data_IF_708911375273
#
_entry.id   IF_708911375273
#
_cell.length_a   1.000
_cell.length_b   1.000
_cell.length_c   1.000
_cell.angle_alpha   90.00
_cell.angle_beta   90.00
_cell.angle_gamma   90.00
#
_symmetry.space_group_name_H-M   'P 1'
#
loop_
_entity.id
_entity.type
_entity.pdbx_description
1 polymer ?
#
# COMPACT_ATOMS: atom_id res chain seq x y z
N UNK A 1 -45.93 56.36 -82.72
CA UNK A 1 -46.41 55.27 -81.10
C UNK A 1 -45.64 54.52 -81.43
N UNK A 2 -44.27 53.79 -81.26
CA UNK A 2 -44.00 52.87 -81.23
C UNK A 2 -42.59 53.14 -80.11
N UNK A 3 -42.21 54.10 -79.84
CA UNK A 3 -41.34 54.99 -78.72
C UNK A 3 -41.70 54.56 -77.32
N UNK A 4 -42.77 54.38 -76.79
CA UNK A 4 -43.77 54.54 -75.92
C UNK A 4 -44.06 52.52 -75.46
N UNK A 5 -44.70 52.24 -75.82
CA UNK A 5 -44.35 50.87 -76.15
C UNK A 5 -43.26 49.74 -75.53
N UNK A 6 -41.66 50.36 -75.59
CA UNK A 6 -40.50 49.74 -75.19
C UNK A 6 -40.45 50.34 -73.99
N UNK A 7 -40.26 51.58 -73.50
CA UNK A 7 -40.04 52.18 -72.48
C UNK A 7 -40.99 50.95 -71.50
N UNK A 8 -42.11 51.03 -71.49
CA UNK A 8 -42.94 49.68 -70.84
C UNK A 8 -42.60 48.62 -70.40
N UNK A 9 -42.65 48.08 -71.53
CA UNK A 9 -42.13 46.67 -71.48
C UNK A 9 -40.69 46.40 -70.68
N UNK A 10 -39.70 47.47 -70.43
CA UNK A 10 -38.18 47.25 -70.15
C UNK A 10 -38.57 47.61 -68.65
N UNK A 11 -39.75 48.71 -68.22
CA UNK A 11 -40.04 49.32 -66.65
C UNK A 11 -40.43 47.94 -65.97
N UNK A 12 -41.39 47.19 -66.82
CA UNK A 12 -42.32 46.07 -65.92
C UNK A 12 -41.69 44.53 -66.08
N UNK A 13 -40.35 44.49 -67.01
CA UNK A 13 -39.44 43.58 -66.87
C UNK A 13 -38.48 43.94 -66.14
N UNK A 14 -38.09 44.99 -65.73
CA UNK A 14 -37.12 45.03 -64.50
C UNK A 14 -37.45 45.33 -63.35
N UNK A 15 -39.15 45.19 -62.79
CA UNK A 15 -39.55 45.44 -61.86
C UNK A 15 -40.07 43.86 -61.45
N UNK A 16 -40.46 43.23 -62.31
CA UNK A 16 -40.63 41.73 -62.32
C UNK A 16 -39.08 40.82 -61.72
N UNK A 17 -37.36 41.11 -62.50
CA UNK A 17 -36.65 41.33 -61.95
C UNK A 17 -35.92 41.49 -61.07
N UNK A 18 -36.76 42.51 -59.86
CA UNK A 18 -36.54 42.98 -58.78
C UNK A 18 -36.86 41.81 -57.78
N UNK A 19 -38.51 41.96 -58.36
CA UNK A 19 -39.55 41.16 -57.09
C UNK A 19 -38.70 39.60 -57.23
N UNK A 20 -38.09 39.01 -58.01
CA UNK A 20 -37.40 37.59 -58.23
C UNK A 20 -36.54 37.40 -57.14
N UNK A 21 -35.89 38.99 -57.56
CA UNK A 21 -34.54 38.54 -56.94
C UNK A 21 -34.46 38.49 -55.26
N UNK A 22 -35.53 39.36 -55.14
CA UNK A 22 -35.99 39.55 -53.55
C UNK A 22 -36.30 38.42 -53.08
N UNK A 23 -36.93 37.75 -53.33
CA UNK A 23 -37.69 36.49 -53.54
C UNK A 23 -36.76 35.22 -53.13
N UNK A 24 -35.34 35.32 -53.95
CA UNK A 24 -34.72 34.41 -53.99
C UNK A 24 -33.67 35.06 -52.45
N UNK A 25 -33.82 36.36 -52.12
CA UNK A 25 -33.00 36.60 -51.08
C UNK A 25 -33.18 35.81 -50.02
N UNK A 26 -34.91 36.15 -49.73
CA UNK A 26 -35.55 36.32 -48.60
C UNK A 26 -35.48 34.61 -48.38
N UNK A 27 -35.86 33.67 -49.74
CA UNK A 27 -35.70 32.17 -49.11
C UNK A 27 -33.97 31.95 -48.88
N UNK A 28 -33.31 32.41 -49.17
CA UNK A 28 -32.25 32.21 -48.77
C UNK A 28 -31.60 32.80 -47.60
N UNK A 29 -32.35 33.75 -47.00
CA UNK A 29 -32.07 34.09 -45.22
C UNK A 29 -32.70 33.34 -44.95
N UNK A 30 -34.02 32.85 -45.12
CA UNK A 30 -34.36 31.39 -44.05
C UNK A 30 -33.67 30.60 -44.24
N UNK A 31 -33.09 29.67 -45.67
CA UNK A 31 -32.49 28.64 -44.98
C UNK A 31 -31.17 28.96 -44.74
N UNK A 32 -30.35 29.84 -44.62
CA UNK A 32 -29.01 30.09 -43.82
C UNK A 32 -29.76 30.71 -41.78
N UNK A 33 -31.01 30.88 -41.84
CA UNK A 33 -31.28 30.83 -40.31
C UNK A 33 -31.46 29.59 -39.80
N UNK A 34 -32.37 28.77 -40.64
CA UNK A 34 -31.93 27.44 -40.06
C UNK A 34 -30.88 26.01 -40.23
N UNK A 35 -29.42 26.49 -40.77
CA UNK A 35 -28.33 25.96 -40.59
C UNK A 35 -28.27 25.11 -39.52
N UNK A 36 -27.91 23.94 -39.85
CA UNK A 36 -27.56 23.28 -38.79
C UNK A 36 -26.67 22.29 -38.91
N UNK A 37 -25.36 22.07 -37.93
CA UNK A 37 -24.18 20.99 -38.39
C UNK A 37 -23.62 20.14 -37.28
N UNK A 38 -23.68 18.83 -37.99
CA UNK A 38 -22.94 17.84 -36.59
C UNK A 38 -21.59 17.74 -36.42
N UNK A 39 -20.83 18.18 -37.59
CA UNK A 39 -19.73 18.38 -37.43
C UNK A 39 -18.69 19.32 -38.26
N UNK A 40 -17.46 19.15 -37.98
CA UNK A 40 -16.61 20.50 -38.32
C UNK A 40 -17.03 20.57 -39.92
N UNK A 41 -16.87 19.58 -40.27
CA UNK A 41 -16.82 19.04 -42.16
C UNK A 41 -18.34 19.47 -42.78
N UNK A 42 -19.30 19.12 -41.72
CA UNK A 42 -20.10 20.09 -42.54
C UNK A 42 -20.36 21.29 -42.29
N UNK A 43 -19.75 22.00 -41.57
CA UNK A 43 -19.45 23.38 -41.44
C UNK A 43 -18.65 23.88 -42.65
N UNK A 44 -17.97 22.97 -42.90
CA UNK A 44 -16.98 23.24 -43.81
C UNK A 44 -17.55 23.22 -45.47
N UNK A 45 -18.28 22.28 -45.25
CA UNK A 45 -19.28 21.83 -46.44
C UNK A 45 -20.24 23.12 -46.65
N UNK A 46 -20.96 23.67 -45.65
CA UNK A 46 -21.61 24.70 -45.99
C UNK A 46 -20.86 26.21 -46.47
N UNK A 47 -19.81 26.16 -45.63
CA UNK A 47 -19.44 27.28 -46.02
C UNK A 47 -18.60 27.34 -47.19
N UNK A 48 -18.96 26.23 -47.94
CA UNK A 48 -18.44 26.17 -49.76
C UNK A 48 -19.80 26.33 -50.19
N UNK A 49 -21.28 25.53 -49.93
CA UNK A 49 -21.78 25.77 -50.64
C UNK A 49 -22.43 27.66 -50.66
N UNK A 50 -21.98 28.28 -49.33
CA UNK A 50 -23.14 29.34 -49.73
C UNK A 50 -21.80 30.89 -50.03
N UNK A 51 -20.42 30.44 -49.51
CA UNK A 51 -19.64 31.94 -49.51
C UNK A 51 -18.78 31.63 -50.41
N UNK A 52 -18.39 30.26 -51.08
CA UNK A 52 -17.35 30.24 -52.15
C UNK A 52 -17.51 30.80 -53.13
N UNK A 53 -16.44 31.27 -54.00
CA UNK A 53 -16.53 31.79 -55.58
C UNK A 53 -17.78 31.34 -56.42
N UNK A 54 -18.03 29.82 -56.37
CA UNK A 54 -19.22 29.42 -57.05
C UNK A 54 -20.62 29.31 -55.89
N UNK A 55 -20.72 29.55 -54.83
CA UNK A 55 -21.57 29.92 -53.76
C UNK A 55 -22.51 30.58 -53.94
N UNK A 56 -23.53 30.29 -53.65
CA UNK A 56 -25.14 30.73 -54.15
C UNK A 56 -24.83 32.05 -53.40
N UNK A 57 -24.80 32.88 -52.45
CA UNK A 57 -24.49 33.93 -52.42
C UNK A 57 -23.78 34.90 -53.09
N UNK A 58 -22.50 34.44 -53.58
CA UNK A 58 -21.86 35.01 -54.57
C UNK A 58 -22.20 35.00 -56.24
N UNK A 59 -23.10 33.80 -56.43
CA UNK A 59 -23.58 33.67 -57.75
C UNK A 59 -24.96 35.49 -57.98
N UNK A 60 -25.41 35.47 -56.65
CA UNK A 60 -26.36 36.44 -56.03
C UNK A 60 -25.37 37.62 -56.55
N UNK A 61 -24.32 38.05 -56.70
CA UNK A 61 -23.61 39.01 -56.84
C UNK A 61 -23.09 39.38 -58.27
N UNK A 62 -22.83 38.15 -58.43
CA UNK A 62 -22.72 38.12 -60.48
C UNK A 62 -24.00 38.98 -60.85
N UNK A 63 -25.09 38.33 -60.51
CA UNK A 63 -26.43 38.71 -60.85
C UNK A 63 -27.14 40.11 -60.75
N UNK A 64 -26.20 40.79 -59.80
CA UNK A 64 -26.39 41.77 -59.04
C UNK A 64 -25.52 43.17 -60.22
N UNK A 65 -24.94 42.63 -60.69
CA UNK A 65 -24.43 43.24 -61.88
C UNK A 65 -25.09 44.10 -62.88
N UNK A 66 -26.23 43.06 -63.32
CA UNK A 66 -26.97 43.09 -63.98
C UNK A 66 -28.35 44.16 -64.06
N UNK A 67 -27.98 44.93 -62.79
CA UNK A 67 -29.37 45.66 -62.19
C UNK A 67 -29.20 47.03 -62.62
N UNK A 68 -30.65 47.44 -62.45
CA UNK A 68 -30.06 49.28 -63.49
C UNK A 68 -29.70 49.72 -61.84
N UNK A 69 -29.51 50.74 -62.23
CA UNK A 69 -28.64 52.09 -61.36
C UNK A 69 -29.13 52.75 -59.97
N UNK A 70 -30.34 52.77 -60.64
CA UNK A 70 -31.27 53.20 -59.63
C UNK A 70 -31.36 52.46 -58.75
N UNK A 71 -31.50 51.03 -58.43
CA UNK A 71 -31.72 49.86 -57.23
C UNK A 71 -30.75 49.49 -56.90
N UNK A 72 -29.19 49.84 -57.57
CA UNK A 72 -28.08 49.22 -56.77
C UNK A 72 -27.72 49.38 -55.73
N UNK A 73 -28.49 50.63 -54.94
CA UNK A 73 -28.09 50.94 -53.18
C UNK A 73 -28.85 49.98 -52.69
N UNK A 74 -30.09 49.78 -52.22
CA UNK A 74 -31.12 49.12 -51.86
C UNK A 74 -30.72 47.51 -52.38
N UNK A 75 -30.12 47.00 -53.37
CA UNK A 75 -29.99 45.60 -53.40
C UNK A 75 -28.65 45.40 -53.09
N UNK A 76 -27.92 46.07 -52.96
CA UNK A 76 -26.38 45.81 -52.34
C UNK A 76 -26.06 45.79 -51.15
N UNK A 77 -27.18 46.61 -50.48
CA UNK A 77 -27.41 46.48 -49.11
C UNK A 77 -27.90 45.11 -48.32
N UNK A 78 -29.07 45.07 -49.29
CA UNK A 78 -29.75 43.38 -48.88
C UNK A 78 -28.75 42.22 -48.84
N UNK A 79 -27.90 42.24 -50.33
CA UNK A 79 -26.69 41.17 -50.12
C UNK A 79 -25.98 41.01 -49.73
N UNK A 80 -25.24 42.58 -49.00
CA UNK A 80 -24.53 42.34 -47.60
C UNK A 80 -24.84 41.94 -46.94
N UNK A 81 -26.34 42.02 -46.44
CA UNK A 81 -26.56 41.65 -44.90
C UNK A 81 -26.46 39.85 -45.09
N UNK A 82 -27.27 39.41 -46.11
CA UNK A 82 -27.46 38.20 -46.71
C UNK A 82 -25.85 37.37 -46.71
N UNK A 83 -24.95 37.96 -46.66
CA UNK A 83 -23.49 37.65 -46.61
C UNK A 83 -23.21 37.74 -45.68
N UNK A 84 -23.40 38.69 -44.57
CA UNK A 84 -22.91 39.08 -43.42
C UNK A 84 -23.48 37.58 -42.45
N UNK A 85 -24.85 37.55 -42.93
CA UNK A 85 -25.68 36.69 -41.98
C UNK A 85 -25.28 35.26 -42.54
N UNK A 86 -24.51 35.30 -43.31
CA UNK A 86 -24.02 33.39 -43.54
C UNK A 86 -22.76 33.47 -42.77
N UNK A 87 -21.83 34.05 -42.93
CA UNK A 87 -20.87 34.49 -42.91
C UNK A 87 -20.57 33.98 -40.91
N UNK A 88 -21.66 35.01 -40.66
CA UNK A 88 -21.78 34.87 -38.93
C UNK A 88 -22.45 33.18 -38.36
N UNK A 89 -23.47 33.07 -38.87
CA UNK A 89 -23.93 32.26 -39.01
C UNK A 89 -23.08 30.67 -38.82
N UNK A 90 -22.56 30.47 -39.87
CA UNK A 90 -21.71 29.68 -40.14
C UNK A 90 -20.26 29.61 -39.14
N UNK A 91 -19.49 30.80 -38.90
CA UNK A 91 -18.44 31.26 -37.83
C UNK A 91 -19.18 30.79 -36.59
N UNK A 92 -20.32 31.07 -35.66
CA UNK A 92 -21.49 30.36 -34.69
C UNK A 92 -21.72 28.72 -34.78
N UNK A 93 -21.93 28.29 -35.98
CA UNK A 93 -22.07 26.65 -35.97
C UNK A 93 -20.10 26.12 -35.68
N UNK A 94 -19.20 26.86 -36.08
CA UNK A 94 -17.67 26.39 -35.82
C UNK A 94 -17.77 26.19 -34.68
N UNK A 95 -17.75 27.43 -33.98
CA UNK A 95 -17.00 28.34 -32.70
C UNK A 95 -18.07 27.46 -31.69
N UNK A 96 -19.25 26.85 -31.70
CA UNK A 96 -19.97 26.14 -31.03
C UNK A 96 -19.88 24.43 -31.26
N UNK A 97 -19.08 24.02 -32.22
CA UNK A 97 -18.72 22.75 -32.11
C UNK A 97 -16.92 22.50 -31.59
N UNK A 98 -16.15 23.84 -31.89
CA UNK A 98 -14.72 23.88 -31.28
C UNK A 98 -15.13 23.98 -29.92
N UNK A 99 -15.71 24.76 -28.82
CA UNK A 99 -15.67 24.64 -27.59
C UNK A 99 -16.51 23.68 -26.89
N UNK A 100 -17.19 22.64 -27.98
CA UNK A 100 -17.72 21.38 -27.74
C UNK A 100 -16.69 20.57 -27.06
N UNK A 101 -15.75 20.67 -28.08
CA UNK A 101 -14.93 19.70 -28.17
C UNK A 101 -13.67 19.52 -26.87
N UNK A 102 -14.05 20.86 -26.37
CA UNK A 102 -12.96 21.96 -25.04
C UNK A 102 -13.52 21.28 -24.26
N UNK A 103 -14.40 20.68 -23.72
CA UNK A 103 -15.76 20.40 -22.30
C UNK A 103 -14.83 19.16 -21.97
N UNK A 104 -13.48 18.41 -22.08
CA UNK A 104 -12.71 17.74 -21.66
C UNK A 104 -12.55 18.63 -20.37
N UNK A 105 -12.60 17.70 -19.20
CA UNK A 105 -12.54 18.50 -17.91
C UNK A 105 -10.61 18.34 -17.89
N UNK A 106 -10.33 19.47 -17.81
CA UNK A 106 -8.92 19.76 -18.10
C UNK A 106 -7.81 18.64 -17.15
N UNK A 107 -8.00 17.79 -17.87
CA UNK A 107 -6.57 16.50 -17.47
C UNK A 107 -5.94 16.09 -18.27
N UNK A 108 -4.66 16.84 -18.17
CA UNK A 108 -3.89 16.56 -19.15
C UNK A 108 -3.65 14.74 -19.19
N UNK A 109 -3.62 14.43 -19.98
CA UNK A 109 -3.98 12.55 -20.29
C UNK A 109 -2.10 11.94 -21.02
N UNK A 110 -1.26 13.57 -20.88
CA UNK A 110 0.18 13.44 -21.50
C UNK A 110 0.86 13.27 -20.22
N UNK A 111 0.16 14.18 -19.17
CA UNK A 111 1.19 13.55 -18.42
C UNK A 111 1.47 12.68 -17.38
N UNK A 112 3.12 12.64 -17.08
CA UNK A 112 3.78 11.32 -16.44
C UNK A 112 2.56 11.50 -14.66
N UNK A 113 2.19 10.36 -14.47
CA UNK A 113 1.35 10.39 -13.43
C UNK A 113 2.37 10.36 -12.18
N UNK A 114 2.50 11.15 -10.89
CA UNK A 114 3.43 10.95 -10.03
C UNK A 114 3.38 9.42 -9.56
N UNK A 115 4.88 8.60 -9.39
CA UNK A 115 4.58 7.65 -9.10
C UNK A 115 3.93 7.50 -7.70
N UNK A 116 2.85 7.11 -6.67
CA UNK A 116 2.83 6.84 -5.58
C UNK A 116 3.88 6.16 -5.00
N UNK A 117 4.56 6.91 -3.55
CA UNK A 117 5.42 6.17 -2.96
C UNK A 117 5.29 5.52 -2.38
N UNK A 118 5.62 3.98 -2.72
CA UNK A 118 4.60 2.92 -1.85
C UNK A 118 5.29 2.89 0.00
N UNK A 119 5.04 2.81 0.58
CA UNK A 119 5.96 2.75 1.96
C UNK A 119 6.40 0.77 2.09
N UNK A 120 7.10 0.71 2.91
CA UNK A 120 7.70 -0.30 3.50
C UNK A 120 7.09 -0.84 4.53
N UNK A 121 7.01 -2.31 4.77
CA UNK A 121 7.21 -2.74 6.04
C UNK A 121 8.03 -2.70 6.92
N UNK A 122 8.14 -2.24 8.06
CA UNK A 122 9.64 -2.62 8.91
C UNK A 122 10.07 -3.69 9.13
N UNK A 123 11.55 -4.03 9.23
CA UNK A 123 11.81 -5.49 9.43
C UNK A 123 11.71 -6.38 9.90
N UNK A 124 11.05 -6.20 11.35
CA UNK A 124 10.68 -6.62 12.65
C UNK A 124 9.74 -7.28 12.18
N UNK A 125 8.73 -6.68 11.66
CA UNK A 125 6.93 -6.96 11.64
C UNK A 125 7.13 -8.01 10.21
N UNK A 126 8.10 -7.96 9.34
CA UNK A 126 8.10 -9.14 7.87
C UNK A 126 8.69 -10.24 9.04
N UNK A 127 10.12 -10.36 9.73
CA UNK A 127 10.42 -11.54 9.99
C UNK A 127 9.52 -12.08 11.22
N UNK A 128 8.91 -11.27 12.36
CA UNK A 128 8.00 -11.74 13.09
C UNK A 128 6.66 -12.08 12.72
N UNK A 129 6.11 -12.15 11.65
CA UNK A 129 5.17 -12.64 10.78
C UNK A 129 5.64 -14.02 9.72
N UNK A 130 6.71 -13.90 9.21
CA UNK A 130 7.32 -15.18 8.82
C UNK A 130 7.37 -16.29 10.22
N UNK A 131 7.97 -15.72 11.29
CA UNK A 131 7.96 -16.87 12.66
C UNK A 131 6.89 -17.28 12.69
N UNK A 132 5.75 -16.71 12.67
CA UNK A 132 4.18 -16.89 13.16
C UNK A 132 3.69 -18.03 11.61
N UNK A 133 3.95 -17.44 10.52
CA UNK A 133 3.71 -18.38 9.66
C UNK A 133 4.17 -19.99 9.81
N UNK A 134 5.78 -20.01 10.32
CA UNK A 134 6.00 -21.11 10.07
C UNK A 134 5.72 -21.91 11.22
N UNK A 135 5.28 -21.42 12.58
CA UNK A 135 4.57 -21.88 13.59
C UNK A 135 3.68 -22.27 13.70
N UNK A 136 2.44 -21.75 12.86
CA UNK A 136 1.16 -21.84 12.35
C UNK A 136 1.06 -23.20 11.45
N UNK A 137 1.97 -23.31 10.57
CA UNK A 137 1.99 -24.81 9.46
C UNK A 137 2.52 -25.88 10.63
N UNK A 138 3.02 -25.74 11.51
CA UNK A 138 2.96 -26.92 12.57
C UNK A 138 1.84 -26.80 13.53
N UNK A 139 0.47 -26.42 13.36
CA UNK A 139 -0.68 -25.96 14.34
C UNK A 139 -0.17 -25.74 15.80
N UNK A 140 0.82 -24.37 15.76
CA UNK A 140 0.74 -23.28 16.71
C UNK A 140 -0.42 -22.31 16.82
N UNK A 141 -1.17 -22.53 17.57
CA UNK A 141 -1.96 -21.20 17.76
C UNK A 141 -1.24 -19.86 18.44
N UNK A 142 -1.64 -18.30 17.58
CA UNK A 142 -1.50 -17.25 18.34
C UNK A 142 -1.76 -17.04 19.62
N UNK A 143 -1.19 -17.16 20.96
CA UNK A 143 -1.61 -16.39 22.25
C UNK A 143 -0.88 -15.15 22.48
N UNK A 144 -1.82 -14.11 22.82
CA UNK A 144 -1.79 -12.51 23.44
C UNK A 144 -1.75 -12.21 24.69
N UNK A 145 -1.26 -11.23 25.28
CA UNK A 145 -1.07 -10.94 26.93
C UNK A 145 -0.55 -9.89 26.93
N UNK A 146 -0.83 -9.40 28.40
CA UNK A 146 -0.50 -7.75 28.79
C UNK A 146 0.95 -7.65 28.93
N UNK A 147 1.15 -6.39 28.52
CA UNK A 147 2.96 -5.69 28.53
C UNK A 147 3.27 -5.04 30.18
N UNK A 148 2.00 -4.58 30.98
CA UNK A 148 2.36 -4.54 31.86
C UNK A 148 1.33 -5.80 32.91
N UNK A 149 2.83 -6.46 33.78
CA UNK A 149 2.52 -7.57 34.66
C UNK A 149 2.43 -7.84 36.00
N UNK A 150 2.14 -8.99 36.50
CA UNK A 150 2.35 -8.36 37.99
C UNK A 150 3.36 -9.94 38.53
N UNK A 151 4.10 -9.93 39.84
CA UNK A 151 5.42 -10.69 39.79
C UNK A 151 4.94 -12.03 39.67
N UNK A 152 3.90 -12.31 40.11
CA UNK A 152 3.01 -13.96 39.83
C UNK A 152 3.52 -14.13 38.34
N UNK A 153 2.71 -13.57 37.16
CA UNK A 153 3.16 -14.07 35.43
C UNK A 153 4.16 -13.62 35.15
N UNK A 154 5.11 -13.22 36.10
CA UNK A 154 6.52 -13.26 35.40
C UNK A 154 7.25 -13.52 35.94
N UNK A 155 7.55 -13.63 37.07
CA UNK A 155 8.86 -14.64 37.81
C UNK A 155 7.91 -15.64 38.65
N UNK A 156 7.34 -15.74 39.36
CA UNK A 156 6.80 -17.03 40.06
C UNK A 156 5.94 -17.77 39.75
N UNK A 157 4.69 -17.43 38.90
CA UNK A 157 4.81 -19.22 38.04
C UNK A 157 5.97 -19.78 37.33
N UNK A 158 7.01 -18.85 36.98
CA UNK A 158 8.35 -19.53 35.78
C UNK A 158 9.27 -20.09 37.08
N UNK A 159 9.11 -20.28 37.96
CA UNK A 159 9.99 -20.81 38.72
C UNK A 159 11.12 -19.93 39.25
N UNK A 160 11.05 -18.45 39.18
CA UNK A 160 11.87 -17.62 39.72
C UNK A 160 11.78 -17.64 40.89
N UNK A 161 13.25 -17.90 41.88
CA UNK A 161 13.49 -17.72 42.97
C UNK A 161 13.54 -16.18 43.39
N UNK A 162 13.14 -16.31 44.94
CA UNK A 162 12.79 -15.20 45.33
C UNK A 162 13.91 -14.07 45.33
N UNK A 163 15.37 -14.45 45.39
CA UNK A 163 16.64 -13.53 45.72
C UNK A 163 16.93 -13.35 43.83
N UNK A 164 16.58 -13.76 42.87
CA UNK A 164 16.97 -14.24 41.52
C UNK A 164 17.37 -12.70 41.58
N UNK A 165 18.59 -12.54 40.55
CA UNK A 165 18.53 -11.39 39.94
C UNK A 165 18.04 -10.60 39.13
N UNK A 166 17.33 -11.11 37.98
CA UNK A 166 16.20 -10.79 37.25
C UNK A 166 15.01 -9.92 38.09
N UNK A 167 15.14 -10.09 39.18
CA UNK A 167 14.10 -9.69 40.20
C UNK A 167 14.26 -8.09 40.80
N UNK A 168 15.52 -7.97 40.33
CA UNK A 168 16.39 -6.59 40.84
C UNK A 168 15.58 -5.25 39.93
N UNK A 169 16.08 -4.30 40.56
CA UNK A 169 15.14 -2.99 39.89
C UNK A 169 16.42 -2.68 38.84
N UNK A 170 18.12 -3.43 38.62
CA UNK A 170 19.27 -3.07 37.74
C UNK A 170 18.63 -3.91 36.37
N UNK A 171 17.71 -5.03 36.17
CA UNK A 171 17.39 -5.64 35.58
C UNK A 171 15.94 -5.50 34.54
N UNK A 172 14.97 -4.98 36.15
CA UNK A 172 13.28 -4.72 35.41
C UNK A 172 12.86 -3.76 35.70
N UNK A 173 11.91 -2.96 34.82
CA UNK A 173 11.09 -1.92 34.98
C UNK A 173 10.02 -2.35 35.95
N UNK A 174 10.21 -1.37 37.01
CA UNK A 174 8.64 -1.76 37.79
C UNK A 174 7.99 -0.48 37.87
N UNK A 175 6.68 -0.17 37.36
CA UNK A 175 6.25 0.55 37.43
C UNK A 175 5.07 0.91 39.20
N UNK A 176 5.40 -0.25 40.07
CA UNK A 176 4.97 -0.18 41.38
C UNK A 176 5.29 -1.04 41.74
N UNK A 177 5.87 -0.82 43.30
CA UNK A 177 6.13 -1.68 44.38
C UNK A 177 5.30 -1.25 45.48
N UNK A 178 5.02 -2.20 46.21
CA UNK A 178 4.30 -2.16 47.69
C UNK A 178 2.22 -1.59 46.68
N UNK A 179 1.66 -2.26 47.59
CA UNK A 179 1.46 -3.03 48.84
C UNK A 179 2.01 -4.47 47.33
N UNK A 180 1.80 -4.32 46.31
CA UNK A 180 1.98 -5.44 45.28
C UNK A 180 2.84 -5.05 43.92
N UNK A 181 3.48 -6.04 43.72
CA UNK A 181 4.84 -5.71 42.28
C UNK A 181 4.17 -5.48 41.08
N UNK A 182 3.97 -4.58 40.33
CA UNK A 182 3.74 -4.42 38.83
C UNK A 182 4.78 -3.57 38.19
N UNK A 183 5.21 -4.57 37.08
CA UNK A 183 6.33 -4.29 36.33
C UNK A 183 5.83 -4.37 34.70
N UNK A 184 6.95 -4.01 33.92
CA UNK A 184 6.99 -4.40 32.61
C UNK A 184 7.23 -5.45 32.32
N UNK A 185 6.90 -6.66 31.32
CA UNK A 185 7.24 -7.93 31.25
C UNK A 185 8.86 -8.25 30.62
N UNK A 186 9.45 -8.60 31.27
CA UNK A 186 10.65 -9.05 30.76
C UNK A 186 10.81 -10.11 29.99
N UNK A 187 10.00 -10.65 29.65
CA UNK A 187 9.63 -11.81 28.35
C UNK A 187 8.22 -12.43 28.33
N UNK A 188 7.99 -12.82 27.14
CA UNK A 188 6.54 -13.18 26.56
C UNK A 188 6.25 -14.99 27.46
N UNK A 189 6.87 -15.46 28.03
CA UNK A 189 6.33 -16.13 29.23
C UNK A 189 5.71 -16.32 30.16
N UNK A 190 5.10 -14.91 30.42
CA UNK A 190 3.85 -14.65 31.50
C UNK A 190 2.69 -14.88 30.63
N UNK A 191 2.85 -14.71 29.06
CA UNK A 191 1.54 -15.39 28.34
C UNK A 191 1.10 -16.93 28.80
N UNK A 192 3.07 -17.58 28.26
CA UNK A 192 2.57 -18.78 28.42
C UNK A 192 1.75 -19.60 30.07
N UNK A 193 2.25 -18.84 30.91
CA UNK A 193 1.65 -19.06 32.40
C UNK A 193 0.20 -18.94 31.89
N UNK A 194 -0.22 -17.48 31.69
CA UNK A 194 -1.55 -17.01 31.61
C UNK A 194 -2.68 -18.50 30.90
N UNK A 195 -2.24 -18.66 29.70
CA UNK A 195 -2.70 -19.79 29.11
C UNK A 195 -2.89 -20.87 29.89
N UNK A 196 -1.88 -21.38 30.51
CA UNK A 196 -1.78 -22.78 31.18
C UNK A 196 -2.70 -22.59 32.59
N UNK A 197 -3.13 -21.76 33.27
CA UNK A 197 -3.77 -21.52 34.10
C UNK A 197 -5.40 -21.51 33.69
N UNK A 198 -5.73 -21.09 32.52
CA UNK A 198 -6.70 -21.44 32.15
C UNK A 198 -7.00 -22.34 31.17
N UNK A 199 -6.09 -22.86 30.58
CA UNK A 199 -6.45 -23.95 29.29
C UNK A 199 -5.91 -25.80 30.16
N UNK A 200 -6.72 -26.87 29.33
CA UNK A 200 -5.92 -28.18 29.72
C UNK A 200 -5.14 -28.33 28.33
N UNK A 201 -4.10 -29.24 28.77
CA UNK A 201 -3.40 -29.65 27.60
C UNK A 201 -4.47 -30.38 26.89
N UNK A 202 -3.92 -30.41 25.64
CA UNK A 202 -3.14 -29.96 24.61
C UNK A 202 -2.91 -28.52 24.45
N UNK A 203 -2.05 -28.22 25.32
CA UNK A 203 -1.64 -26.57 24.58
C UNK A 203 -0.19 -26.54 23.62
N UNK A 204 -0.47 -25.63 22.57
CA UNK A 204 0.34 -25.75 21.47
C UNK A 204 0.05 -23.97 21.25
N UNK A 205 0.99 -23.20 21.84
CA UNK A 205 1.31 -21.63 21.35
C UNK A 205 2.36 -21.06 21.52
N UNK A 206 2.00 -20.18 19.96
CA UNK A 206 2.90 -19.11 20.02
C UNK A 206 3.04 -17.49 20.53
N UNK A 207 3.53 -16.92 21.31
CA UNK A 207 3.76 -15.81 22.04
C UNK A 207 4.37 -14.64 21.78
N UNK A 208 4.51 -14.04 20.35
CA UNK A 208 4.56 -12.61 19.51
C UNK A 208 4.38 -11.52 20.60
N UNK A 209 5.47 -10.90 21.37
CA UNK A 209 5.02 -9.48 21.86
C UNK A 209 6.13 -8.47 22.28
N UNK A 210 6.17 -7.53 22.69
CA UNK A 210 7.31 -6.65 23.38
C UNK A 210 7.76 -7.16 24.90
N UNK A 211 9.25 -7.03 24.73
CA UNK A 211 9.42 -7.20 26.18
C UNK A 211 10.13 -5.78 26.55
N UNK A 212 10.68 -5.84 27.59
CA UNK A 212 11.65 -4.37 28.25
C UNK A 212 12.21 -5.17 29.33
N UNK A 213 13.45 -4.18 29.27
CA UNK A 213 14.49 -4.96 29.89
C UNK A 213 15.39 -3.58 30.72
N UNK A 214 15.62 -3.45 31.79
CA UNK A 214 16.25 -2.37 31.87
C UNK A 214 17.67 -2.25 31.73
N UNK A 215 18.45 -2.58 30.25
CA UNK A 215 19.37 -2.76 29.74
C UNK A 215 20.18 -1.43 29.30
N UNK A 216 21.44 -0.64 29.05
CA UNK A 216 21.78 0.05 28.87
C UNK A 216 21.74 0.24 27.11
N UNK A 217 21.35 1.17 26.29
CA UNK A 217 20.96 1.06 24.97
C UNK A 217 22.31 1.16 24.27
N UNK A 218 22.62 0.14 23.32
CA UNK A 218 23.66 -0.32 22.28
C UNK A 218 23.50 -0.53 21.00
N UNK A 219 24.73 -0.90 20.62
CA UNK A 219 24.37 -1.65 18.68
C UNK A 219 23.83 -3.04 19.10
N UNK A 220 23.81 -3.56 20.49
CA UNK A 220 24.04 -4.74 20.66
C UNK A 220 22.53 -5.15 21.71
N UNK A 221 22.67 -3.92 22.48
CA UNK A 221 21.26 -4.07 23.38
C UNK A 221 20.38 -2.80 23.11
N UNK A 222 19.01 -3.20 23.54
CA UNK A 222 18.19 -1.87 23.36
C UNK A 222 16.93 -2.22 24.83
N UNK A 223 16.68 -1.58 25.39
CA UNK A 223 15.66 -1.43 26.60
C UNK A 223 14.69 -2.05 26.87
N UNK A 224 13.89 -2.04 25.35
CA UNK A 224 12.77 -2.90 24.64
C UNK A 224 13.19 -3.85 23.43
N UNK A 225 12.54 -5.35 23.37
CA UNK A 225 12.77 -5.41 22.00
C UNK A 225 11.63 -6.04 21.69
N UNK A 226 11.58 -7.30 21.01
CA UNK A 226 10.41 -7.89 20.69
C UNK A 226 11.25 -9.47 20.60
N UNK A 227 9.94 -10.70 21.48
CA UNK A 227 10.38 -12.15 21.30
C UNK A 227 9.17 -12.76 20.63
N UNK A 228 9.42 -13.87 20.39
CA UNK A 228 8.34 -14.68 19.49
C UNK A 228 8.70 -15.84 20.72
N UNK A 229 8.30 -16.56 21.90
CA UNK A 229 8.29 -17.56 22.58
C UNK A 229 6.82 -18.75 22.29
N UNK A 230 7.28 -20.01 22.38
CA UNK A 230 6.53 -21.41 21.97
C UNK A 230 6.05 -22.02 23.20
N UNK A 231 5.61 -22.52 23.29
CA UNK A 231 5.16 -23.73 24.69
C UNK A 231 4.09 -24.78 23.80
N UNK A 232 4.69 -26.09 23.98
CA UNK A 232 4.18 -27.35 23.50
C UNK A 232 3.54 -27.99 25.22
N UNK A 233 2.77 -28.10 25.28
CA UNK A 233 2.24 -29.15 26.62
C UNK A 233 1.43 -30.43 26.18
N UNK A 234 1.73 -31.48 25.84
CA UNK A 234 0.95 -32.44 25.85
C UNK A 234 1.06 -34.08 26.87
N UNK A 235 0.70 -35.28 26.71
CA UNK A 235 1.17 -36.47 27.06
C UNK A 235 2.57 -36.91 26.15
N UNK A 236 3.35 -37.24 27.26
CA UNK A 236 4.53 -37.92 26.43
C UNK A 236 5.14 -36.73 25.39
N UNK A 237 5.79 -35.63 25.60
CA UNK A 237 6.30 -35.02 25.23
C UNK A 237 7.54 -34.99 25.39
N UNK A 238 8.74 -35.06 24.46
CA UNK A 238 10.45 -35.08 24.69
C UNK A 238 11.05 -34.25 23.90
N UNK A 239 12.22 -34.16 24.61
CA UNK A 239 13.25 -32.78 24.10
C UNK A 239 13.54 -33.44 22.74
N UNK A 240 13.17 -34.71 21.91
CA UNK A 240 13.08 -35.09 20.68
C UNK A 240 12.66 -34.40 19.65
N UNK A 241 11.32 -34.03 19.94
CA UNK A 241 10.26 -33.55 19.11
C UNK A 241 10.28 -31.71 19.31
N UNK A 242 10.97 -31.27 20.99
CA UNK A 242 11.63 -30.03 20.55
C UNK A 242 12.61 -30.06 19.13
N UNK A 243 13.73 -30.86 19.75
CA UNK A 243 14.98 -30.60 18.49
C UNK A 243 13.95 -30.64 17.68
N UNK A 244 13.15 -31.67 16.67
CA UNK A 244 12.86 -31.58 15.68
C UNK A 244 12.09 -30.44 15.22
N UNK A 245 11.57 -29.76 16.04
CA UNK A 245 10.64 -28.47 15.74
C UNK A 245 11.30 -27.27 15.44
N UNK A 246 12.82 -27.27 16.67
CA UNK A 246 13.73 -26.42 15.97
C UNK A 246 14.56 -26.51 14.77
N UNK A 247 14.72 -28.15 13.95
CA UNK A 247 15.26 -28.17 13.01
C UNK A 247 14.45 -27.39 12.04
N UNK A 248 13.07 -27.95 12.08
CA UNK A 248 12.16 -27.66 11.32
C UNK A 248 11.98 -25.87 11.05
N UNK A 249 12.47 -25.37 12.06
CA UNK A 249 12.27 -23.74 11.85
C UNK A 249 13.50 -23.28 11.60
N UNK A 250 14.82 -23.39 11.73
CA UNK A 250 15.91 -23.38 11.60
C UNK A 250 16.27 -23.54 9.82
N UNK A 251 15.50 -24.66 9.09
CA UNK A 251 15.54 -24.86 7.71
C UNK A 251 14.61 -24.14 7.29
N UNK A 252 13.49 -23.66 7.65
CA UNK A 252 12.40 -23.01 7.01
C UNK A 252 13.02 -21.24 7.10
N UNK A 253 13.57 -20.96 7.87
CA UNK A 253 13.55 -19.63 8.23
C UNK A 253 15.03 -18.90 7.42
N UNK A 254 16.48 -20.18 7.30
CA UNK A 254 17.21 -19.89 7.02
C UNK A 254 17.85 -20.76 5.90
N UNK A 255 16.92 -21.34 5.54
CA UNK A 255 17.35 -22.49 4.33
C UNK A 255 17.71 -23.80 4.93
N UNK A 256 16.94 -24.89 3.38
CA UNK A 256 17.57 -26.58 3.88
C UNK A 256 18.50 -26.90 4.92
N UNK A 257 19.82 -26.24 4.25
CA UNK A 257 21.27 -26.61 4.13
C UNK A 257 21.74 -26.20 6.30
N UNK A 258 20.60 -26.00 6.71
CA UNK A 258 21.06 -24.86 7.98
C UNK A 258 20.86 -26.23 8.93
N UNK A 259 22.16 -26.31 10.14
CA UNK A 259 21.85 -26.86 10.61
C UNK A 259 22.04 -26.43 11.99
N UNK A 260 21.63 -27.29 13.08
CA UNK A 260 21.17 -26.98 14.29
C UNK A 260 22.43 -27.62 15.00
N UNK A 261 22.61 -26.88 16.62
CA UNK A 261 23.20 -27.50 17.73
C UNK A 261 23.22 -26.49 19.17
N UNK A 262 22.82 -27.61 19.71
CA UNK A 262 22.20 -27.47 21.20
C UNK A 262 23.24 -27.37 21.89
N UNK A 263 23.55 -26.55 22.96
CA UNK A 263 24.38 -26.42 23.54
C UNK A 263 23.82 -26.45 24.95
N UNK A 264 24.06 -26.84 25.94
CA UNK A 264 23.50 -27.10 27.72
C UNK A 264 23.70 -26.00 28.05
N UNK A 265 22.34 -25.36 28.89
CA UNK A 265 22.56 -23.86 29.40
C UNK A 265 21.36 -24.02 30.70
N UNK A 266 21.05 -23.06 31.28
CA UNK A 266 20.51 -23.19 32.58
C UNK A 266 19.10 -22.02 32.34
N UNK A 267 17.84 -22.30 32.22
CA UNK A 267 16.90 -21.66 32.87
C UNK A 267 15.78 -21.52 33.82
N UNK A 268 15.31 -21.37 35.20
CA UNK A 268 14.63 -21.46 35.65
C UNK A 268 13.88 -22.39 35.56
N UNK A 269 13.14 -22.08 34.06
CA UNK A 269 11.47 -22.23 33.99
C UNK A 269 11.47 -23.47 32.98
N UNK A 270 12.86 -24.18 32.57
CA UNK A 270 13.05 -25.27 31.65
C UNK A 270 14.21 -25.76 32.81
N UNK A 271 14.17 -27.77 32.54
CA UNK A 271 15.01 -28.65 32.78
C UNK A 271 14.69 -29.69 32.22
N UNK A 272 15.69 -30.47 31.51
CA UNK A 272 17.22 -29.72 31.20
C UNK A 272 17.26 -28.52 30.09
N UNK A 273 17.78 -27.31 29.80
CA UNK A 273 18.03 -26.36 28.84
C UNK A 273 18.76 -26.40 28.03
N UNK A 274 18.33 -25.72 26.85
CA UNK A 274 20.05 -25.51 26.17
C UNK A 274 19.56 -24.18 25.30
N UNK A 275 20.71 -23.67 25.14
CA UNK A 275 20.79 -23.19 23.80
C UNK A 275 21.21 -23.34 22.47
N UNK A 276 19.88 -22.82 21.24
CA UNK A 276 20.44 -22.98 19.59
C UNK A 276 20.65 -21.94 19.36
N UNK A 277 22.23 -23.35 18.80
CA UNK A 277 23.25 -22.36 17.90
C UNK A 277 22.63 -22.89 16.34
N UNK A 278 22.96 -21.99 15.15
CA UNK A 278 22.68 -22.24 14.09
C UNK A 278 23.71 -21.95 13.24
N UNK A 279 24.36 -23.12 12.12
CA UNK A 279 25.29 -22.87 11.13
C UNK A 279 25.30 -21.82 10.83
N UNK A 280 26.77 -20.99 10.70
CA UNK A 280 26.70 -19.41 10.34
C UNK A 280 26.28 -19.30 8.63
N UNK A 281 25.25 -19.03 8.14
CA UNK A 281 24.67 -18.47 6.68
C UNK A 281 25.69 -17.82 5.97
N UNK A 282 26.38 -16.83 6.55
CA UNK A 282 27.45 -15.70 6.06
C UNK A 282 28.76 -16.57 5.40
N UNK A 283 29.06 -17.56 6.33
CA UNK A 283 30.61 -18.16 6.03
C UNK A 283 30.15 -19.68 5.85
N UNK A 284 28.97 -20.29 5.70
CA UNK A 284 28.78 -22.00 5.51
C UNK A 284 29.09 -22.66 6.75
N UNK A 285 29.10 -22.06 7.72
CA UNK A 285 30.03 -23.02 9.01
C UNK A 285 31.70 -22.77 9.00
N UNK A 286 32.45 -22.08 8.07
CA UNK A 286 33.45 -21.94 7.71
C UNK A 286 34.13 -21.38 9.23
N UNK A 287 33.57 -20.36 9.69
CA UNK A 287 33.87 -19.18 10.18
C UNK A 287 34.33 -18.13 10.20
N UNK A 288 33.82 -16.81 10.74
CA UNK A 288 34.02 -15.77 9.76
C UNK A 288 34.17 -14.39 11.16
N UNK A 289 34.31 -13.22 10.66
CA UNK A 289 34.39 -12.30 11.96
C UNK A 289 32.52 -12.22 12.58
N UNK A 290 31.61 -12.41 11.84
CA UNK A 290 30.04 -12.52 12.07
C UNK A 290 29.86 -13.30 13.28
N UNK A 291 30.58 -14.36 12.84
CA UNK A 291 30.08 -15.72 14.18
C UNK A 291 31.35 -15.75 14.91
N UNK A 292 31.88 -14.84 14.75
CA UNK A 292 33.35 -14.50 15.53
C UNK A 292 34.45 -16.06 15.28
N UNK A 293 34.38 -16.28 14.00
CA UNK A 293 35.19 -17.38 13.84
C UNK A 293 34.69 -18.96 14.23
N UNK A 294 33.91 -19.01 15.05
CA UNK A 294 33.16 -20.03 15.57
C UNK A 294 32.64 -21.20 14.32
N UNK A 295 31.69 -20.34 13.67
CA UNK A 295 30.86 -21.13 12.48
C UNK A 295 29.51 -21.50 12.97
N UNK A 296 29.51 -20.38 14.36
CA UNK A 296 28.47 -20.87 15.12
C UNK A 296 27.25 -20.07 15.29
N UNK A 297 25.98 -19.11 15.26
CA UNK A 297 25.73 -18.69 15.80
C UNK A 297 24.07 -18.56 16.92
N UNK A 298 24.31 -18.50 17.93
CA UNK A 298 23.01 -18.39 18.91
C UNK A 298 22.07 -17.65 18.41
N UNK A 299 20.41 -18.57 18.45
CA UNK A 299 19.70 -17.70 17.82
C UNK A 299 18.40 -17.81 19.13
N UNK A 300 18.27 -18.88 20.11
CA UNK A 300 17.01 -18.62 20.66
C UNK A 300 17.53 -19.95 21.93
N UNK A 301 17.14 -19.53 22.85
CA UNK A 301 16.72 -20.52 24.31
C UNK A 301 15.72 -21.30 24.14
N UNK A 302 16.04 -22.92 24.65
CA UNK A 302 14.90 -23.62 25.01
C UNK A 302 14.71 -24.41 25.65
N UNK A 303 13.98 -25.79 26.19
CA UNK A 303 14.18 -26.40 26.89
C UNK A 303 13.08 -27.39 27.33
N UNK A 304 13.29 -28.76 28.49
CA UNK A 304 11.45 -29.14 28.69
C UNK A 304 10.99 -28.13 29.73
N UNK A 305 9.88 -27.95 29.48
CA UNK A 305 9.11 -26.93 30.95
C UNK A 305 9.20 -28.18 32.20
N UNK A 306 9.74 -27.26 33.27
CA UNK A 306 9.91 -27.27 34.54
C UNK A 306 8.40 -28.05 35.05
N UNK A 307 8.85 -29.33 35.90
CA UNK A 307 7.25 -29.67 36.39
C UNK A 307 6.74 -28.37 37.21
N UNK A 308 7.99 -27.76 38.18
CA UNK A 308 7.20 -26.68 39.23
C UNK A 308 6.52 -25.92 38.41
N UNK A 309 6.72 -25.39 37.22
CA UNK A 309 6.05 -24.60 36.56
C UNK A 309 4.78 -24.94 35.56
N UNK A 310 4.08 -26.47 35.54
CA UNK A 310 3.24 -26.78 35.18
C UNK A 310 2.00 -26.94 36.51
N UNK A 311 2.90 -27.32 37.81
CA UNK A 311 1.98 -27.17 38.71
C UNK A 311 1.74 -26.18 39.32
N UNK A 312 2.98 -25.19 39.30
CA UNK A 312 2.20 -23.78 39.48
C UNK A 312 0.93 -23.53 38.61
N UNK A 313 1.10 -23.35 37.82
CA UNK A 313 -0.17 -23.68 36.81
C UNK A 313 -1.46 -24.39 36.15
N UNK A 314 -1.16 -25.20 37.64
CA UNK A 314 -2.65 -26.34 37.69
C UNK A 314 -2.32 -27.46 36.98
N UNK A 315 -1.21 -27.89 36.36
CA UNK A 315 -1.26 -28.58 35.37
C UNK A 315 -0.38 -29.96 35.53
N UNK A 316 -1.10 -30.99 36.05
CA UNK A 316 -0.07 -32.27 36.46
C UNK A 316 1.02 -33.44 36.09
N UNK A 317 2.37 -32.40 36.47
CA UNK A 317 3.44 -32.62 36.19
C UNK A 317 3.77 -34.18 35.91
N UNK A 318 3.11 -35.48 36.50
CA UNK A 318 2.84 -36.59 36.07
C UNK A 318 2.57 -37.07 35.10
N UNK A 319 1.14 -36.39 34.67
CA UNK A 319 0.10 -36.88 33.47
C UNK A 319 1.64 -36.16 31.95
N UNK A 320 1.37 -34.75 32.14
CA UNK A 320 1.63 -33.98 31.00
C UNK A 320 3.32 -33.79 31.61
N UNK A 321 3.77 -33.04 29.98
CA UNK A 321 5.32 -32.91 29.81
C UNK A 321 4.94 -31.65 28.60
N UNK A 322 6.51 -30.45 28.63
CA UNK A 322 6.02 -30.37 27.60
C UNK A 322 7.74 -29.48 27.61
N UNK A 323 7.66 -28.62 26.23
CA UNK A 323 8.63 -28.03 25.47
C UNK A 323 8.44 -26.34 25.62
N UNK A 324 9.64 -25.46 25.98
CA UNK A 324 9.35 -24.27 25.45
C UNK A 324 10.81 -23.20 24.47
N UNK A 325 10.22 -22.82 24.42
CA UNK A 325 11.34 -22.13 23.26
C UNK A 325 11.19 -20.35 23.24
N UNK A 326 12.08 -19.77 23.25
CA UNK A 326 12.21 -18.58 23.14
C UNK A 326 13.15 -17.63 22.19
N UNK A 327 12.28 -16.88 21.19
CA UNK A 327 13.38 -16.08 20.64
C UNK A 327 13.44 -14.89 20.45
N UNK A 328 14.50 -13.89 20.20
CA UNK A 328 14.35 -12.25 19.98
C UNK A 328 14.35 -12.24 18.28
N UNK A 329 13.11 -11.41 18.13
CA UNK A 329 13.02 -11.27 16.54
C UNK A 329 14.25 -10.17 16.28
N UNK A 330 15.14 -9.31 16.58
CA UNK A 330 15.76 -8.56 16.28
C UNK A 330 16.80 -9.31 15.82
N UNK A 331 17.08 -10.02 16.76
CA UNK A 331 18.53 -10.92 16.69
C UNK A 331 18.16 -11.91 15.50
N UNK A 332 17.03 -12.43 15.14
CA UNK A 332 16.85 -13.22 13.44
C UNK A 332 16.72 -12.48 12.66
N UNK A 333 16.16 -11.28 12.50
CA UNK A 333 16.33 -9.83 11.72
C UNK A 333 17.89 -9.41 11.38
N UNK A 334 18.38 -9.47 12.32
CA UNK A 334 20.16 -8.82 12.27
C UNK A 334 20.63 -9.96 11.63
N UNK A 335 20.24 -11.22 11.34
CA UNK A 335 21.40 -12.56 10.85
C UNK A 335 20.05 -12.37 9.72
N UNK A 336 18.91 -12.54 9.35
CA UNK A 336 18.44 -12.32 8.05
C UNK A 336 19.04 -11.35 7.04
N UNK A 337 18.75 -10.27 7.52
CA UNK A 337 19.15 -9.00 6.32
C UNK A 337 20.65 -8.29 6.79
N UNK A 338 21.41 -8.67 7.64
CA UNK A 338 22.43 -8.43 8.27
C UNK A 338 22.48 -6.91 8.54
N UNK A 339 21.74 -6.73 9.24
CA UNK A 339 22.34 -5.24 9.99
C UNK A 339 22.79 -5.19 11.43
N UNK A 340 23.60 -4.49 11.63
CA UNK A 340 24.68 -4.55 12.43
C UNK A 340 24.33 -4.03 13.74
N UNK A 341 23.56 -3.22 13.98
CA UNK A 341 23.09 -2.26 14.66
C UNK A 341 21.36 -2.20 15.50
N UNK A 342 21.17 -2.58 16.44
CA UNK A 342 19.77 -2.88 17.10
C UNK A 342 19.09 -1.41 16.77
N UNK A 343 19.90 -0.34 17.06
CA UNK A 343 18.91 0.67 17.31
C UNK A 343 18.55 1.17 15.93
N UNK A 344 18.98 0.81 15.01
CA UNK A 344 18.39 0.95 13.83
C UNK A 344 16.75 0.75 13.49
N UNK A 345 16.59 -0.17 14.38
CA UNK A 345 14.91 -0.76 14.52
C UNK A 345 14.10 0.10 14.99
N UNK A 346 14.61 1.16 15.84
CA UNK A 346 14.20 2.31 16.72
C UNK A 346 14.12 3.41 16.31
N UNK A 347 14.54 3.84 15.55
CA UNK A 347 15.57 5.38 14.80
C UNK A 347 13.90 5.63 14.48
N UNK A 348 13.58 4.70 13.86
CA UNK A 348 12.60 5.32 12.40
C UNK A 348 13.34 6.14 11.33
N UNK A 349 14.49 5.86 10.57
CA UNK A 349 15.03 6.28 9.60
C UNK A 349 14.52 5.66 8.56
N UNK A 350 13.83 6.74 7.90
CA UNK A 350 13.14 6.75 6.56
C UNK A 350 14.53 5.84 5.81
N UNK A 351 15.56 5.94 5.51
CA UNK A 351 16.44 5.82 4.59
C UNK A 351 16.36 4.43 4.55
N UNK A 352 16.73 3.88 6.12
CA UNK A 352 16.82 2.29 6.57
C UNK A 352 15.93 1.80 6.01
N UNK A 353 14.39 2.48 6.46
CA UNK A 353 13.20 1.35 6.16
C UNK A 353 13.14 1.35 4.60
N UNK A 354 13.55 2.43 3.89
CA UNK A 354 13.46 2.37 1.97
C UNK A 354 14.35 1.02 1.53
N UNK A 355 15.19 0.34 2.00
CA UNK A 355 16.35 -0.83 1.72
C UNK A 355 15.48 -1.82 1.70
N UNK A 356 14.13 -1.65 2.66
CA UNK A 356 12.85 -3.22 2.68
C UNK A 356 12.01 -3.07 1.46
N UNK A 357 12.00 -2.05 1.17
CA UNK A 357 10.75 -2.28 -0.59
C UNK A 357 10.52 -3.68 -0.90
N UNK A 358 11.69 -4.42 -1.13
CA UNK A 358 11.32 -5.36 -2.09
C UNK A 358 11.19 -6.54 -1.12
N UNK A 359 11.39 -5.86 0.19
CA UNK A 359 11.34 -7.22 0.80
C UNK A 359 9.76 -8.01 1.02
N UNK A 360 9.25 -9.17 1.34
CA UNK A 360 7.84 -9.62 1.02
C UNK A 360 8.16 -11.18 2.52
#
# INVERSE_FOLDING_TARGET
>A
MRFIKGKFCNFVANKLAKIAMIEKINSLKAEIEGLQAANLADVEALRIKYLSKKGEVSLLFNDFRNVPAEQKKEMGQLLNQLKNLATDKINALRDALESADTDCDGIDLTRTSSPIKLGTRHPLSLVRNEIISIFSRLGFSIADGPEIEDDWHVFSSMNFADDHPARDMQDTFFIQRNPADVLLRTHTSSVQSRVMENSQPPIRIICPGRVDRNEAISARAHCFFHQVEGLYVDKNVSFADLRQVLLYFAQEMFGPETQIRLRPSYFPFTEPSAEMDISCNLCGGKGCSFCKHTGWVEILGCGMVDPNVLEACGIDSKEYSGYALGMGVERITNLKYQVKDLRMFSENDTRFLDEFKSAR
#
